data_IF_996022089677
#
_entry.id   IF_996022089677
#
_cell.length_a   1.000
_cell.length_b   1.000
_cell.length_c   1.000
_cell.angle_alpha   90.00
_cell.angle_beta   90.00
_cell.angle_gamma   90.00
#
_symmetry.space_group_name_H-M   'P 1'
#
loop_
_entity.id
_entity.type
_entity.pdbx_description
1 polymer ?
#
# COMPACT_ATOMS: atom_id res chain seq x y z
N UNK A 1 -25.53 -33.97 -4.91
CA UNK A 1 -24.45 -33.79 -5.25
C UNK A 1 -23.72 -32.90 -4.09
N UNK A 2 -22.61 -33.58 -4.07
CA UNK A 2 -21.02 -33.57 -2.26
C UNK A 2 -21.75 -31.86 -2.00
N UNK A 3 -21.76 -31.10 -1.32
CA UNK A 3 -21.42 -30.07 -0.40
C UNK A 3 -20.43 -29.99 0.01
N UNK A 4 -19.47 -28.82 -0.13
CA UNK A 4 -18.47 -28.29 0.80
C UNK A 4 -18.88 -28.10 2.01
N UNK A 5 -17.68 -28.69 2.87
CA UNK A 5 -17.47 -28.54 4.00
C UNK A 5 -18.07 -26.81 4.39
N UNK A 6 -17.02 -26.36 4.23
CA UNK A 6 -16.40 -24.74 4.67
C UNK A 6 -16.88 -24.01 2.62
N UNK A 7 -17.19 -22.77 2.77
CA UNK A 7 -17.35 -21.83 1.76
C UNK A 7 -15.97 -21.37 0.87
N UNK A 8 -15.99 -21.71 -0.37
CA UNK A 8 -14.63 -21.18 -0.96
C UNK A 8 -14.20 -19.87 -0.34
N UNK A 9 -14.54 -19.13 -0.44
CA UNK A 9 -14.74 -17.59 0.21
C UNK A 9 -13.31 -17.86 1.46
N UNK A 10 -13.89 -18.46 1.80
CA UNK A 10 -12.48 -18.84 3.63
C UNK A 10 -11.93 -19.55 3.72
N UNK A 11 -11.40 -20.67 2.27
CA UNK A 11 -10.43 -20.83 2.26
C UNK A 11 -8.93 -20.90 2.54
N UNK A 12 -8.81 -19.23 2.11
CA UNK A 12 -7.39 -18.40 2.39
C UNK A 12 -7.56 -18.28 3.44
N UNK A 13 -8.21 -17.79 4.22
CA UNK A 13 -8.19 -17.80 5.25
C UNK A 13 -8.23 -18.79 6.68
N UNK A 14 -8.55 -20.00 6.12
CA UNK A 14 -8.34 -21.52 6.26
C UNK A 14 -6.54 -21.93 6.32
N UNK A 15 -6.47 -22.07 5.30
CA UNK A 15 -4.68 -21.24 4.79
C UNK A 15 -3.76 -20.65 5.83
N UNK A 16 -4.35 -19.84 5.94
CA UNK A 16 -3.06 -19.24 7.21
C UNK A 16 -3.36 -19.82 8.38
N UNK A 17 -4.64 -20.72 8.83
CA UNK A 17 -4.35 -21.38 10.49
C UNK A 17 -3.98 -22.68 10.17
N UNK A 18 -2.93 -23.12 8.91
CA UNK A 18 -2.58 -24.36 8.97
C UNK A 18 -1.08 -24.60 8.13
N UNK A 19 -0.37 -25.25 8.88
CA UNK A 19 0.94 -25.74 8.18
C UNK A 19 2.16 -24.63 8.89
N UNK A 20 2.59 -23.97 7.30
CA UNK A 20 3.86 -23.04 7.55
C UNK A 20 3.10 -21.66 8.43
N UNK A 21 2.16 -21.44 7.53
CA UNK A 21 0.98 -20.04 7.60
C UNK A 21 1.04 -20.35 9.12
N UNK A 22 0.67 -21.30 10.37
CA UNK A 22 0.09 -20.59 11.57
C UNK A 22 1.37 -20.64 12.58
N UNK A 23 2.45 -20.83 12.03
CA UNK A 23 3.89 -20.37 12.26
C UNK A 23 4.45 -18.95 12.53
N UNK A 24 3.46 -18.09 11.42
CA UNK A 24 4.20 -16.87 10.97
C UNK A 24 3.92 -16.03 12.06
N UNK A 25 4.69 -14.52 12.05
CA UNK A 25 4.46 -13.82 13.39
C UNK A 25 3.23 -13.60 13.63
N UNK A 26 2.31 -12.52 14.42
CA UNK A 26 1.41 -12.52 15.00
C UNK A 26 0.91 -10.93 14.53
N UNK A 27 1.87 -10.26 14.20
CA UNK A 27 1.51 -9.02 14.26
C UNK A 27 1.76 -8.76 12.11
N UNK A 28 2.57 -10.23 11.51
CA UNK A 28 2.71 -10.13 9.92
C UNK A 28 0.77 -10.70 9.67
N UNK A 29 0.30 -11.25 10.33
CA UNK A 29 -1.14 -12.01 10.45
C UNK A 29 -2.21 -11.13 10.33
N UNK A 30 -1.86 -10.30 11.71
CA UNK A 30 -2.88 -9.18 11.86
C UNK A 30 -2.96 -8.15 10.79
N UNK A 31 -1.51 -7.73 10.52
CA UNK A 31 -1.68 -6.99 8.96
C UNK A 31 -2.17 -7.57 7.48
N UNK A 32 -2.29 -8.93 7.64
CA UNK A 32 -2.39 -9.38 6.41
C UNK A 32 -4.08 -9.29 6.41
N UNK A 33 -4.46 -9.48 7.63
CA UNK A 33 -6.49 -9.60 7.90
C UNK A 33 -7.04 -8.08 7.90
N UNK A 34 -5.88 -6.97 7.94
CA UNK A 34 -6.42 -5.57 7.85
C UNK A 34 -7.00 -5.47 6.09
N UNK A 35 -7.99 -5.19 6.54
CA UNK A 35 -9.05 -4.93 5.57
C UNK A 35 -9.47 -2.75 5.58
N UNK A 36 -8.65 -2.05 5.78
CA UNK A 36 -8.68 -0.93 6.38
C UNK A 36 -8.87 -0.64 4.39
N UNK A 37 -10.24 0.33 4.36
CA UNK A 37 -10.57 1.00 2.77
C UNK A 37 -9.37 1.93 2.81
N UNK A 38 -9.38 2.27 1.00
CA UNK A 38 -7.97 2.56 1.06
C UNK A 38 -8.52 4.30 0.80
N UNK A 39 -7.50 4.93 0.68
CA UNK A 39 -8.31 6.78 0.50
C UNK A 39 -9.05 6.82 -0.87
N UNK A 40 -9.73 7.44 -0.93
CA UNK A 40 -10.61 8.03 -2.22
C UNK A 40 -9.92 8.61 -2.71
N UNK A 41 -9.54 7.84 -4.43
CA UNK A 41 -8.66 8.42 -5.74
C UNK A 41 -9.49 8.84 -6.58
N UNK A 42 -10.30 7.98 -7.23
CA UNK A 42 -10.87 8.40 -8.73
C UNK A 42 -12.38 8.63 -8.50
N UNK A 43 -12.83 8.85 -6.90
CA UNK A 43 -14.17 9.31 -7.01
C UNK A 43 -14.41 9.98 -5.84
N UNK A 44 -15.49 10.51 -5.26
CA UNK A 44 -15.52 11.78 -3.93
C UNK A 44 -16.28 11.05 -3.42
N UNK A 45 -15.96 10.85 -2.17
CA UNK A 45 -16.64 10.75 -0.42
C UNK A 45 -17.74 11.62 -0.67
N UNK A 46 -19.26 11.14 -0.31
CA UNK A 46 -20.07 11.98 -0.20
C UNK A 46 -19.75 12.52 1.25
N UNK A 47 -19.23 11.87 2.21
CA UNK A 47 -19.21 12.58 3.55
C UNK A 47 -20.31 12.97 4.76
N UNK A 48 -21.30 11.93 4.05
CA UNK A 48 -22.71 12.00 4.70
C UNK A 48 -23.78 10.69 4.75
N UNK A 49 -23.74 9.97 5.54
CA UNK A 49 -24.33 8.91 5.71
C UNK A 49 -25.61 8.27 5.11
N UNK A 50 -26.47 10.03 5.72
CA UNK A 50 -28.02 10.04 4.81
C UNK A 50 -28.17 11.48 4.07
N UNK A 51 -29.04 11.31 3.02
CA UNK A 51 -29.10 12.40 2.29
C UNK A 51 -30.93 12.38 1.86
N UNK A 52 -31.59 13.56 1.65
CA UNK A 52 -32.59 13.58 1.15
C UNK A 52 -33.29 13.24 0.40
N UNK A 53 -33.70 12.69 -0.40
CA UNK A 53 -34.11 12.36 -1.58
C UNK A 53 -34.71 13.73 -2.50
N UNK A 54 -34.51 14.23 -3.58
CA UNK A 54 -34.66 15.53 -3.73
C UNK A 54 -36.40 15.38 -4.65
N UNK A 55 -36.78 14.55 -4.83
CA UNK A 55 -37.69 13.90 -5.22
C UNK A 55 -38.91 13.38 -4.34
N UNK A 56 -38.22 12.60 -3.48
CA UNK A 56 -39.99 12.03 -2.62
C UNK A 56 -39.71 12.91 -1.41
N UNK A 57 -38.79 13.68 -1.53
CA UNK A 57 -38.28 14.35 0.19
C UNK A 57 -37.99 13.14 1.42
N UNK A 58 -37.91 12.41 1.14
CA UNK A 58 -37.38 11.22 2.20
C UNK A 58 -36.13 10.91 2.35
N UNK A 59 -35.91 10.73 3.47
CA UNK A 59 -34.46 10.27 3.97
C UNK A 59 -34.11 9.27 3.70
N UNK A 60 -33.18 9.48 2.49
CA UNK A 60 -32.43 7.83 2.37
C UNK A 60 -30.70 7.58 2.64
N UNK A 61 -30.37 6.62 3.03
CA UNK A 61 -29.07 6.08 3.50
C UNK A 61 -28.29 5.99 2.01
N UNK A 62 -27.18 6.61 1.97
CA UNK A 62 -26.26 7.24 0.98
C UNK A 62 -25.01 6.04 0.97
N UNK A 63 -24.07 5.11 0.20
CA UNK A 63 -23.23 4.56 1.23
C UNK A 63 -21.95 4.87 -0.21
N UNK A 64 -20.82 5.12 0.13
CA UNK A 64 -19.66 5.20 -0.42
C UNK A 64 -19.06 3.94 -0.95
N UNK A 65 -19.16 3.47 -2.34
CA UNK A 65 -18.56 2.61 -3.18
C UNK A 65 -17.55 2.72 -3.75
N UNK A 66 -16.32 1.86 -3.55
CA UNK A 66 -14.90 1.95 -4.55
C UNK A 66 -14.89 2.18 -5.65
N UNK A 67 -14.49 2.75 -6.55
CA UNK A 67 -14.41 2.19 -7.86
C UNK A 67 -12.99 1.12 -8.54
N UNK A 68 -13.32 -0.07 -8.69
CA UNK A 68 -12.31 -0.75 -9.48
C UNK A 68 -11.50 -0.18 -9.68
N UNK A 69 -10.15 -0.74 -9.05
CA UNK A 69 -8.51 -0.25 -9.72
C UNK A 69 -8.29 -1.35 -10.49
N UNK A 70 -7.43 -1.27 -11.36
CA UNK A 70 -7.16 -2.43 -12.28
C UNK A 70 -5.12 -2.09 -11.81
N UNK A 71 -4.80 -2.45 -11.53
CA UNK A 71 -3.28 -2.35 -11.26
C UNK A 71 -2.51 -3.31 -12.27
N UNK A 72 -1.67 -3.01 -12.84
CA UNK A 72 -0.57 -3.59 -13.64
C UNK A 72 0.50 -3.29 -12.84
N UNK A 73 1.30 -4.50 -13.48
CA UNK A 73 2.53 -4.70 -12.69
C UNK A 73 3.71 -3.92 -12.74
N UNK A 74 3.62 -2.76 -14.02
CA UNK A 74 4.33 -1.67 -13.34
C UNK A 74 4.15 -0.40 -12.94
N UNK A 75 3.12 -0.72 -12.14
CA UNK A 75 2.76 0.15 -10.83
C UNK A 75 3.49 -0.45 -9.13
N UNK A 76 3.99 -2.00 -9.17
CA UNK A 76 4.12 -2.37 -8.64
C UNK A 76 6.19 -1.97 -8.41
N UNK A 77 6.44 -1.46 -9.63
CA UNK A 77 7.78 -1.08 -9.79
C UNK A 77 7.87 0.41 -9.75
N UNK A 78 6.77 1.29 -9.39
CA UNK A 78 6.47 2.44 -9.38
C UNK A 78 5.89 3.12 -8.43
N UNK A 79 5.50 4.34 -7.69
CA UNK A 79 5.16 4.74 -7.09
C UNK A 79 4.20 5.72 -7.53
N UNK A 80 2.46 5.34 -7.78
CA UNK A 80 1.79 5.84 -8.43
C UNK A 80 0.50 6.80 -7.01
N UNK A 81 0.70 6.19 -6.21
CA UNK A 81 -0.07 7.13 -5.06
C UNK A 81 -1.75 6.88 -4.79
N UNK A 82 -1.52 5.61 -4.95
CA UNK A 82 -3.14 5.28 -5.19
C UNK A 82 -4.04 5.33 -6.62
N UNK A 83 -3.14 6.07 -7.98
CA UNK A 83 -3.99 5.67 -8.84
C UNK A 83 -3.21 4.52 -10.05
N UNK A 84 -4.92 4.45 -10.69
CA UNK A 84 -4.34 3.16 -11.52
C UNK A 84 -5.25 3.01 -12.74
N UNK A 85 -5.46 2.00 -13.11
CA UNK A 85 -6.23 1.94 -14.63
C UNK A 85 -7.83 2.11 -13.95
N UNK A 86 -8.71 2.93 -14.62
CA UNK A 86 -10.23 2.28 -14.57
C UNK A 86 -10.03 1.98 -15.65
N UNK A 87 -11.45 0.70 -15.84
CA UNK A 87 -11.70 0.17 -16.85
C UNK A 87 -13.48 0.31 -16.84
N UNK A 88 -14.01 0.92 -17.74
CA UNK A 88 -15.25 1.08 -17.19
C UNK A 88 -16.30 1.22 -19.07
N UNK A 89 -17.31 2.07 -18.89
CA UNK A 89 -18.06 2.37 -19.74
C UNK A 89 -18.02 3.82 -20.37
N UNK A 90 -18.52 4.53 -21.12
CA UNK A 90 -18.99 5.48 -21.09
C UNK A 90 -20.50 5.83 -22.47
N UNK A 91 -20.74 6.78 -22.45
CA UNK A 91 -22.61 6.75 -23.46
C UNK A 91 -21.33 7.68 -24.25
N UNK A 92 -21.98 7.89 -25.12
CA UNK A 92 -21.79 8.39 -26.73
C UNK A 92 -22.78 10.22 -26.21
N UNK A 93 -21.77 11.09 -26.21
CA UNK A 93 -22.25 12.44 -26.27
C UNK A 93 -22.40 12.63 -24.75
N UNK A 94 -22.33 11.73 -23.95
CA UNK A 94 -22.95 11.59 -22.30
C UNK A 94 -24.23 11.33 -22.12
N UNK A 95 -24.97 11.26 -23.66
CA UNK A 95 -26.33 10.74 -23.27
C UNK A 95 -26.44 8.98 -23.11
N UNK A 96 -27.65 8.70 -22.13
CA UNK A 96 -28.17 7.68 -21.97
C UNK A 96 -28.98 6.70 -22.85
N UNK A 97 -28.97 7.91 -23.85
CA UNK A 97 -29.73 6.86 -24.39
C UNK A 97 -29.08 6.67 -26.35
N UNK A 98 -27.55 7.13 -26.03
CA UNK A 98 -26.67 6.66 -27.52
C UNK A 98 -25.90 5.19 -26.78
N UNK A 99 -24.85 5.07 -27.94
CA UNK A 99 -24.06 4.17 -27.80
C UNK A 99 -23.53 3.86 -26.29
N UNK A 100 -23.20 3.01 -25.92
CA UNK A 100 -22.22 2.50 -24.79
C UNK A 100 -21.17 1.95 -25.49
N UNK A 101 -19.92 2.81 -25.06
CA UNK A 101 -18.20 2.57 -25.68
C UNK A 101 -17.36 2.22 -24.52
N UNK A 102 -16.60 1.10 -24.55
CA UNK A 102 -16.00 1.00 -23.88
C UNK A 102 -14.67 1.73 -22.98
N UNK A 103 -13.99 2.21 -22.36
CA UNK A 103 -12.85 3.52 -22.02
C UNK A 103 -12.30 3.17 -20.86
N UNK A 104 -10.91 2.54 -21.68
CA UNK A 104 -9.79 2.77 -20.32
C UNK A 104 -9.26 3.92 -20.27
N UNK A 105 -9.37 4.64 -18.49
CA UNK A 105 -8.64 5.76 -18.34
C UNK A 105 -7.07 5.18 -17.72
N UNK A 106 -6.08 5.98 -18.16
CA UNK A 106 -4.72 5.57 -17.56
C UNK A 106 -4.25 6.94 -17.08
N UNK A 107 -3.45 6.75 -15.85
CA UNK A 107 -2.54 7.91 -15.36
C UNK A 107 -1.70 8.41 -15.97
N UNK A 108 -1.37 9.43 -15.78
CA UNK A 108 -0.15 9.96 -16.29
C UNK A 108 1.01 10.15 -15.77
N UNK A 109 1.96 9.60 -15.96
CA UNK A 109 3.35 9.09 -14.95
C UNK A 109 4.80 9.75 -15.51
N UNK A 110 5.47 10.23 -15.14
CA UNK A 110 6.38 10.73 -15.15
C UNK A 110 7.95 9.61 -14.57
N UNK A 111 8.84 9.82 -14.91
CA UNK A 111 10.15 9.47 -14.20
C UNK A 111 10.91 10.95 -13.80
N UNK A 112 11.24 10.68 -12.70
CA UNK A 112 11.50 11.47 -11.99
C UNK A 112 12.58 11.09 -10.76
N UNK A 113 13.63 11.92 -10.64
CA UNK A 113 14.57 11.49 -9.49
C UNK A 113 14.44 11.88 -7.91
N UNK A 114 13.83 10.96 -6.84
CA UNK A 114 14.13 11.64 -5.44
C UNK A 114 15.49 11.03 -4.95
N UNK A 115 15.12 11.55 -3.86
CA UNK A 115 16.62 11.47 -2.77
C UNK A 115 15.62 10.92 -1.36
N UNK A 116 16.24 10.01 -0.81
CA UNK A 116 16.24 9.78 0.49
C UNK A 116 17.35 10.00 1.74
N UNK A 117 17.04 10.60 2.41
CA UNK A 117 18.11 11.02 3.57
C UNK A 117 18.02 10.19 4.60
N UNK A 118 16.92 8.95 4.53
CA UNK A 118 17.32 7.65 5.90
C UNK A 118 18.40 6.85 4.86
N UNK A 119 17.87 6.51 3.29
CA UNK A 119 18.94 5.70 2.49
C UNK A 119 19.81 6.07 2.05
N UNK A 120 20.41 7.51 2.10
CA UNK A 120 21.19 8.46 1.80
C UNK A 120 21.74 8.35 0.02
N UNK A 121 20.39 7.61 -0.34
CA UNK A 121 20.63 7.29 -1.93
C UNK A 121 19.47 8.10 -2.68
N UNK A 122 19.82 8.71 -4.22
CA UNK A 122 18.75 8.69 -5.67
C UNK A 122 18.19 7.84 -6.05
N UNK A 123 17.15 7.74 -5.95
CA UNK A 123 15.98 6.44 -6.41
C UNK A 123 15.84 7.76 -8.35
N UNK A 124 15.59 6.88 -9.35
CA UNK A 124 14.90 7.07 -10.34
C UNK A 124 14.08 6.11 -10.26
N UNK A 125 12.44 7.16 -10.03
CA UNK A 125 10.96 6.12 -9.78
C UNK A 125 9.88 6.70 -11.08
N UNK A 126 9.16 5.76 -10.91
CA UNK A 126 8.15 6.15 -12.02
C UNK A 126 6.59 6.49 -11.19
N UNK A 127 6.32 8.00 -10.84
CA UNK A 127 5.28 8.64 -10.49
C UNK A 127 4.42 9.08 -11.11
N UNK A 128 3.62 9.12 -10.36
CA UNK A 128 2.31 10.26 -11.39
C UNK A 128 2.36 11.58 -10.82
N UNK A 129 1.67 12.40 -11.22
CA UNK A 129 1.57 14.23 -10.34
C UNK A 129 1.13 14.01 -8.45
N UNK A 130 0.02 13.01 -8.45
CA UNK A 130 -0.84 13.10 -7.33
C UNK A 130 0.90 12.40 -6.02
N UNK A 131 1.10 11.32 -6.39
CA UNK A 131 2.16 10.96 -5.53
C UNK A 131 2.87 12.55 -5.28
N UNK A 132 3.56 13.18 -6.41
CA UNK A 132 4.25 14.69 -6.48
C UNK A 132 3.86 15.08 -4.98
N UNK A 133 2.06 15.50 -5.12
CA UNK A 133 1.54 16.57 -4.58
C UNK A 133 1.51 15.95 -3.07
N UNK A 134 1.34 14.27 -2.99
CA UNK A 134 1.40 13.77 -1.04
C UNK A 134 3.27 13.48 -0.69
N UNK A 135 4.08 13.79 -1.41
CA UNK A 135 5.55 13.81 -1.12
C UNK A 135 5.44 15.46 -0.18
N UNK A 136 5.16 16.18 -1.21
CA UNK A 136 5.15 17.62 -0.41
C UNK A 136 4.21 18.03 0.83
N UNK A 137 3.22 17.47 0.29
CA UNK A 137 2.02 17.36 1.81
C UNK A 137 2.96 16.57 3.03
N UNK A 138 3.57 15.64 3.00
CA UNK A 138 4.40 14.96 3.77
C UNK A 138 5.41 15.41 4.50
N UNK A 139 5.76 16.92 3.65
CA UNK A 139 7.12 17.59 3.57
C UNK A 139 8.38 16.08 3.58
N UNK A 140 7.89 15.32 2.86
CA UNK A 140 9.40 14.63 1.91
C UNK A 140 9.45 13.30 1.60
N UNK A 141 10.07 12.72 0.82
CA UNK A 141 10.05 11.57 0.32
C UNK A 141 9.80 10.31 1.34
N UNK A 142 10.73 10.38 2.24
CA UNK A 142 10.83 9.40 3.35
C UNK A 142 9.42 9.47 4.30
N UNK A 143 9.31 11.07 4.62
CA UNK A 143 7.71 10.83 5.54
C UNK A 143 6.66 10.30 4.79
N UNK A 144 6.41 10.37 3.35
CA UNK A 144 5.77 9.95 2.42
C UNK A 144 5.40 8.54 3.02
N UNK A 145 6.77 7.65 2.75
CA UNK A 145 6.72 5.96 2.54
C UNK A 145 6.33 5.64 3.78
N UNK A 146 6.79 6.31 4.97
CA UNK A 146 6.75 5.88 6.43
C UNK A 146 5.56 6.22 6.67
N UNK A 147 4.49 7.10 6.36
CA UNK A 147 3.30 7.69 6.65
C UNK A 147 2.27 7.00 6.15
N UNK A 148 2.24 6.52 5.17
CA UNK A 148 0.94 6.29 3.65
C UNK A 148 1.29 4.63 4.04
N UNK A 149 -0.07 4.20 4.59
CA UNK A 149 -0.40 3.01 5.00
C UNK A 149 0.08 1.86 3.72
N UNK A 150 -0.09 0.50 3.46
CA UNK A 150 -0.10 -0.45 2.40
C UNK A 150 -1.47 -0.08 1.60
N UNK A 151 -2.44 0.05 2.31
CA UNK A 151 -3.48 -0.05 1.32
C UNK A 151 -3.35 1.01 0.11
N UNK A 152 -3.19 2.30 0.82
CA UNK A 152 -2.49 3.59 0.26
C UNK A 152 -1.38 3.27 -0.96
N UNK A 153 -0.28 3.03 -0.27
CA UNK A 153 0.69 2.87 -1.05
C UNK A 153 0.73 2.11 -2.70
N UNK A 154 0.14 1.37 -2.60
CA UNK A 154 -0.52 0.25 -3.84
C UNK A 154 0.78 -0.23 -4.58
N UNK A 155 2.09 -0.68 -4.18
CA UNK A 155 3.53 -0.65 -4.64
C UNK A 155 4.27 -1.38 -4.26
N UNK A 156 4.59 -2.54 -4.89
CA UNK A 156 5.91 -3.71 -3.85
C UNK A 156 7.00 -2.68 -3.64
N UNK A 157 7.26 -1.90 -4.92
CA UNK A 157 8.41 -1.31 -4.54
C UNK A 157 8.33 -0.25 -3.30
N UNK A 158 7.73 0.42 -2.88
CA UNK A 158 7.20 1.17 -1.90
C UNK A 158 7.32 0.61 -0.55
N UNK A 159 6.71 -0.80 -0.77
CA UNK A 159 6.58 -1.39 0.84
C UNK A 159 8.07 -2.12 0.96
N UNK A 160 8.97 -2.08 0.06
CA UNK A 160 9.88 -2.77 -0.12
C UNK A 160 11.12 -1.32 0.88
N UNK A 161 10.65 -0.03 0.14
CA UNK A 161 11.88 0.74 0.32
C UNK A 161 11.30 1.30 1.94
N UNK A 162 9.77 1.11 2.49
CA UNK A 162 9.49 0.76 3.61
C UNK A 162 10.18 0.30 4.30
N UNK A 163 10.65 -0.97 4.30
CA UNK A 163 10.74 -2.49 5.19
C UNK A 163 12.37 -1.49 5.06
N UNK A 164 13.18 -1.62 3.99
CA UNK A 164 14.69 -1.09 4.31
C UNK A 164 14.39 0.32 5.49
N UNK A 165 13.88 1.82 5.15
CA UNK A 165 13.83 2.56 6.02
C UNK A 165 14.19 1.86 7.31
N UNK A 166 12.55 1.59 7.86
CA UNK A 166 12.31 1.15 9.36
C UNK A 166 13.46 0.04 9.91
N UNK A 167 14.32 -0.86 8.61
CA UNK A 167 15.37 -1.47 9.27
C UNK A 167 16.78 -0.91 9.84
N UNK A 168 16.72 0.42 8.59
CA UNK A 168 17.93 1.34 9.16
C UNK A 168 17.65 2.13 10.30
N UNK A 169 16.51 2.54 10.58
CA UNK A 169 16.01 2.90 11.83
C UNK A 169 16.12 2.37 12.74
N UNK A 170 16.07 1.10 13.08
CA UNK A 170 15.72 0.06 13.87
C UNK A 170 16.71 -0.55 14.49
N UNK A 171 18.06 -0.68 13.31
CA UNK A 171 19.42 -1.10 13.70
C UNK A 171 20.20 -0.07 14.04
N UNK A 172 19.72 1.63 13.80
CA UNK A 172 20.68 2.71 14.27
C UNK A 172 22.05 2.49 13.33
N UNK A 173 21.67 2.13 11.90
CA UNK A 173 23.55 1.64 11.11
C UNK A 173 24.29 2.39 10.77
N UNK A 174 25.80 2.18 11.46
CA UNK A 174 26.55 3.46 11.44
C UNK A 174 26.97 3.87 10.17
N UNK A 175 26.88 2.64 8.99
CA UNK A 175 26.73 3.30 7.88
C UNK A 175 26.56 4.58 6.99
N UNK A 176 25.17 5.22 8.01
CA UNK A 176 24.12 6.34 7.61
C UNK A 176 25.44 7.29 7.51
N UNK A 177 25.69 7.83 6.44
CA UNK A 177 26.97 9.43 7.13
C UNK A 177 27.95 9.18 7.58
N UNK A 178 28.62 8.15 7.14
CA UNK A 178 30.11 7.39 8.32
C UNK A 178 31.02 8.70 8.72
N UNK A 179 30.80 9.86 7.69
CA UNK A 179 32.13 11.07 8.49
C UNK A 179 31.04 12.04 9.10
N UNK A 180 29.62 12.15 9.56
CA UNK A 180 29.04 13.02 9.75
C UNK A 180 28.17 12.57 10.96
N UNK A 181 28.48 12.02 12.08
CA UNK A 181 27.65 11.53 13.46
C UNK A 181 26.80 12.78 13.64
N UNK A 182 27.13 13.99 13.66
CA UNK A 182 26.22 15.02 13.86
C UNK A 182 24.49 14.92 13.55
N UNK A 183 24.73 14.90 11.62
CA UNK A 183 23.68 14.37 10.80
C UNK A 183 22.79 13.20 10.86
N UNK A 184 23.76 12.38 11.35
CA UNK A 184 23.01 11.13 11.16
C UNK A 184 21.98 10.72 12.65
N UNK A 185 22.44 11.20 13.85
CA UNK A 185 21.38 11.85 15.26
C UNK A 185 20.50 12.55 14.83
N UNK A 186 20.85 13.71 13.78
CA UNK A 186 19.73 14.56 13.33
C UNK A 186 18.60 13.86 12.75
N UNK A 187 19.01 13.18 11.67
CA UNK A 187 18.24 12.33 10.89
C UNK A 187 17.50 11.48 11.80
N UNK A 188 18.21 10.79 12.96
CA UNK A 188 17.42 9.62 13.30
C UNK A 188 16.12 10.28 14.26
N UNK A 189 16.40 11.59 14.94
CA UNK A 189 15.28 12.03 15.60
C UNK A 189 14.24 12.54 14.52
N UNK A 190 14.47 13.27 13.58
CA UNK A 190 13.34 13.37 12.72
C UNK A 190 12.85 12.67 12.52
N UNK A 191 13.44 10.67 12.82
CA UNK A 191 12.16 9.89 12.18
C UNK A 191 11.58 9.16 13.29
N UNK A 192 11.99 9.47 14.59
CA UNK A 192 12.33 8.97 15.16
C UNK A 192 10.88 7.90 15.87
N UNK A 193 9.49 8.79 15.48
CA UNK A 193 8.21 8.37 15.36
C UNK A 193 7.93 6.86 14.76
N UNK A 194 9.07 6.75 13.57
CA UNK A 194 8.74 5.73 13.17
C UNK A 194 9.32 4.41 13.50
N UNK A 195 10.05 4.92 14.65
CA UNK A 195 10.98 3.59 14.79
C UNK A 195 10.12 2.15 15.22
N UNK A 196 10.74 1.31 14.96
CA UNK A 196 9.60 -0.12 15.08
C UNK A 196 10.56 -0.86 15.37
N UNK A 197 10.36 -2.01 16.37
CA UNK A 197 11.95 -3.29 16.60
C UNK A 197 12.34 -4.02 15.48
N UNK A 198 13.29 -4.22 15.33
CA UNK A 198 13.59 -5.18 14.18
C UNK A 198 13.02 -6.07 14.08
N UNK A 199 12.49 -6.63 14.94
CA UNK A 199 11.59 -8.06 14.64
C UNK A 199 10.74 -8.14 13.95
N UNK A 200 10.41 -7.21 14.11
CA UNK A 200 8.62 -6.74 13.44
C UNK A 200 8.92 -5.89 11.84
N UNK A 201 9.98 -4.98 11.78
CA UNK A 201 10.48 -3.85 11.07
C UNK A 201 10.58 -5.21 9.39
N UNK A 202 11.43 -6.27 10.07
CA UNK A 202 11.92 -6.86 8.66
C UNK A 202 10.54 -8.21 7.87
N UNK A 203 9.27 -7.85 8.43
CA UNK A 203 8.35 -8.70 8.09
C UNK A 203 7.27 -7.92 7.05
N UNK A 204 7.62 -6.51 7.46
CA UNK A 204 6.90 -5.22 6.71
C UNK A 204 6.74 -5.34 5.08
N UNK A 205 5.85 -5.41 4.59
CA UNK A 205 5.86 -5.57 2.87
C UNK A 205 6.08 -6.64 2.54
N UNK A 206 6.21 -7.82 3.14
CA UNK A 206 6.45 -8.91 2.46
C UNK A 206 5.32 -9.81 1.94
N UNK A 207 5.31 -10.30 0.87
CA UNK A 207 3.85 -10.89 0.29
C UNK A 207 4.08 -12.07 1.24
N UNK A 208 2.56 -13.13 0.81
CA UNK A 208 2.49 -14.40 2.03
C UNK A 208 3.34 -15.13 1.52
N UNK A 209 3.89 -15.28 -0.04
CA UNK A 209 4.76 -15.91 -0.32
C UNK A 209 6.24 -16.34 0.42
N UNK A 210 6.70 -14.65 -0.18
CA UNK A 210 8.24 -14.33 0.65
C UNK A 210 7.90 -14.63 2.16
N UNK A 211 7.33 -14.01 3.01
CA UNK A 211 6.91 -14.52 4.10
C UNK A 211 7.15 -16.22 4.80
N UNK A 212 6.28 -17.02 3.91
CA UNK A 212 6.59 -18.25 3.95
C UNK A 212 7.82 -19.08 3.70
N UNK A 213 8.80 -18.43 2.61
CA UNK A 213 9.88 -18.65 2.26
C UNK A 213 10.78 -17.95 3.65
N UNK A 214 10.84 -17.24 3.78
CA UNK A 214 11.37 -16.62 4.54
C UNK A 214 11.42 -17.38 6.14
N UNK A 215 10.02 -18.00 6.82
CA UNK A 215 9.79 -18.74 7.98
C UNK A 215 10.39 -20.03 7.53
N UNK A 216 10.27 -20.55 6.52
CA UNK A 216 11.18 -21.98 5.81
C UNK A 216 12.14 -21.74 6.49
N UNK A 217 13.46 -20.66 5.53
CA UNK A 217 14.48 -20.54 6.20
C UNK A 217 15.14 -20.13 7.17
N UNK A 218 14.29 -19.68 7.77
CA UNK A 218 14.99 -19.27 9.77
C UNK A 218 14.62 -20.69 10.28
N UNK A 219 13.90 -21.76 9.91
CA UNK A 219 13.58 -22.94 10.91
C UNK A 219 14.58 -23.75 10.00
N UNK A 220 15.07 -23.97 8.88
CA UNK A 220 16.04 -24.72 8.07
C UNK A 220 16.95 -24.20 9.65
N UNK A 221 17.83 -22.88 9.69
CA UNK A 221 19.00 -22.54 10.09
C UNK A 221 19.11 -22.98 11.31
N UNK A 222 18.26 -22.69 12.68
CA UNK A 222 17.72 -23.36 13.79
C UNK A 222 17.58 -25.16 13.88
N UNK A 223 17.18 -25.74 13.26
CA UNK A 223 17.48 -27.37 12.44
C UNK A 223 19.04 -27.79 12.20
N UNK A 224 19.95 -27.02 11.53
CA UNK A 224 21.06 -27.18 11.17
C UNK A 224 22.33 -26.91 12.19
#
# INVERSE_FOLDING_TARGET
>A
MPLHRFPPRLWPALRLREGICSRLPEHFLAALRDETPPTPVHWRPQGVTSRWNPRTGERERVQDVPVAVFWPRAADEGLWGGEGWIRGYRYARNDKLSTRLRKVWKPQLFERQLYSEILDATLTVTVTMRTLDLIDQAYGFDFYILKTPKADLCSKLGMDLKRTMLLRLARRDPKLHPDDPARREAIYNKYQEFAIPEEEAEWVGLSLEEAIEKQRLLEKKVSS
#
